data_IF_357230410402
#
_entry.id   IF_357230410402
#
_cell.length_a   1.000
_cell.length_b   1.000
_cell.length_c   1.000
_cell.angle_alpha   90.00
_cell.angle_beta   90.00
_cell.angle_gamma   90.00
#
_symmetry.space_group_name_H-M   'P 1'
#
loop_
_entity.id
_entity.type
_entity.pdbx_description
1 polymer ?
#
# COMPACT_ATOMS: atom_id res chain seq x y z
N UNK A 1 3.29 17.34 12.14
CA UNK A 1 2.67 16.10 11.76
C UNK A 1 3.50 14.85 12.65
N UNK A 2 3.01 14.07 12.65
CA UNK A 2 3.16 12.70 13.43
C UNK A 2 3.08 11.75 12.36
N UNK A 3 4.35 10.96 11.41
CA UNK A 3 4.04 9.90 10.56
C UNK A 3 3.76 8.95 10.99
N UNK A 4 3.05 8.33 10.65
CA UNK A 4 2.80 6.70 11.03
C UNK A 4 2.82 5.47 10.23
N UNK A 5 2.64 5.86 9.25
CA UNK A 5 2.68 4.95 7.94
C UNK A 5 3.18 5.65 6.67
N UNK A 6 4.42 5.16 6.15
CA UNK A 6 4.71 6.00 5.02
C UNK A 6 4.89 4.48 3.96
N UNK A 7 4.53 4.76 2.50
CA UNK A 7 4.28 3.81 1.50
C UNK A 7 4.71 4.35 0.32
N UNK A 8 5.14 3.78 -0.61
CA UNK A 8 5.51 4.01 -2.08
C UNK A 8 4.59 3.02 -3.12
N UNK A 9 4.46 4.23 -4.02
CA UNK A 9 3.92 2.96 -5.37
C UNK A 9 5.44 3.34 -6.13
N UNK A 10 5.63 1.73 -6.29
CA UNK A 10 7.32 1.50 -6.67
C UNK A 10 6.62 1.46 -8.18
N UNK A 11 7.98 2.05 -9.30
CA UNK A 11 7.94 1.53 -10.26
C UNK A 11 7.03 2.56 -11.44
N UNK A 12 5.98 3.12 -10.57
CA UNK A 12 5.37 4.41 -11.03
C UNK A 12 6.24 5.53 -11.83
N UNK A 13 5.62 5.54 -13.25
CA UNK A 13 5.86 6.77 -13.78
C UNK A 13 4.92 8.01 -13.31
N UNK A 14 5.14 9.15 -14.26
CA UNK A 14 4.24 10.31 -14.21
C UNK A 14 2.34 9.97 -14.78
N UNK A 15 3.13 8.55 -15.53
CA UNK A 15 2.24 8.15 -16.66
C UNK A 15 1.17 7.01 -16.29
N UNK A 16 1.94 5.73 -15.32
CA UNK A 16 1.22 5.17 -14.74
C UNK A 16 0.65 5.87 -13.47
N UNK A 17 -0.56 5.22 -13.06
CA UNK A 17 -1.59 5.46 -11.69
C UNK A 17 -1.48 4.12 -11.73
N UNK A 18 -0.95 2.57 -11.58
CA UNK A 18 -1.58 1.78 -11.40
C UNK A 18 -1.40 1.92 -9.61
N UNK A 19 -2.28 1.16 -9.01
CA UNK A 19 -2.72 1.00 -7.63
C UNK A 19 -2.29 -0.30 -7.10
N UNK A 20 -1.70 -1.27 -8.09
CA UNK A 20 -1.79 -3.24 -7.51
C UNK A 20 -0.85 -3.03 -6.97
N UNK A 21 -0.06 -2.49 -6.28
CA UNK A 21 1.59 -2.63 -5.34
C UNK A 21 2.11 -1.53 -4.53
N UNK A 22 2.07 -1.23 -3.41
CA UNK A 22 2.18 -0.82 -2.37
C UNK A 22 3.60 -0.76 -1.23
N UNK A 23 4.46 -0.48 -1.52
CA UNK A 23 5.18 -0.99 -0.87
C UNK A 23 5.64 0.13 0.37
N UNK A 24 6.89 -0.63 1.49
CA UNK A 24 7.37 0.03 2.34
C UNK A 24 8.35 -0.70 2.65
N UNK A 25 9.88 -0.14 3.47
CA UNK A 25 11.07 -0.40 3.74
C UNK A 25 11.85 0.44 4.56
N UNK A 26 12.84 0.30 5.30
CA UNK A 26 13.07 1.14 6.28
C UNK A 26 13.77 2.20 5.25
N UNK A 27 14.37 2.36 3.79
CA UNK A 27 14.86 3.16 3.00
C UNK A 27 13.70 3.94 2.80
N UNK A 28 12.48 3.44 2.49
CA UNK A 28 11.30 4.16 1.77
C UNK A 28 10.27 5.10 3.01
N UNK A 29 11.36 4.82 4.20
CA UNK A 29 10.60 5.44 5.37
C UNK A 29 11.56 6.76 5.46
N UNK A 30 12.67 6.34 5.61
CA UNK A 30 14.15 6.83 6.22
C UNK A 30 14.11 8.28 4.95
N UNK A 31 13.63 7.92 3.80
CA UNK A 31 13.90 9.12 2.39
C UNK A 31 12.50 9.35 2.26
N UNK A 32 11.44 9.61 3.05
CA UNK A 32 9.87 9.81 2.33
C UNK A 32 9.73 10.96 3.35
N UNK A 33 9.64 10.38 4.86
CA UNK A 33 9.28 10.68 6.00
C UNK A 33 9.45 12.68 6.16
N UNK A 34 11.15 12.74 6.00
CA UNK A 34 11.16 13.80 6.18
C UNK A 34 10.11 15.07 5.29
N UNK A 35 10.16 15.21 4.21
CA UNK A 35 10.03 15.87 3.26
C UNK A 35 8.31 15.82 3.75
N UNK A 36 7.66 14.52 3.62
CA UNK A 36 6.30 14.38 3.52
C UNK A 36 6.03 15.09 5.35
N UNK A 37 6.60 15.06 6.46
CA UNK A 37 6.48 15.31 7.48
C UNK A 37 6.23 17.00 7.68
N UNK A 38 7.19 17.38 6.89
CA UNK A 38 7.64 19.23 6.78
C UNK A 38 6.33 19.36 6.26
N UNK A 39 5.95 18.94 4.69
CA UNK A 39 4.81 19.29 4.06
C UNK A 39 3.12 19.54 5.24
N UNK A 40 3.05 18.43 5.69
CA UNK A 40 1.78 17.97 6.45
C UNK A 40 1.33 18.90 7.60
N UNK A 41 3.42 19.53 8.12
CA UNK A 41 3.28 20.20 9.56
C UNK A 41 2.90 21.31 9.22
N UNK A 42 3.11 21.90 8.03
CA UNK A 42 2.94 23.53 7.10
C UNK A 42 1.29 23.91 6.63
N UNK A 43 0.92 22.12 6.22
CA UNK A 43 -0.28 22.38 5.88
C UNK A 43 -1.45 22.30 7.12
N UNK A 44 -1.18 22.04 8.06
CA UNK A 44 -1.61 21.48 8.97
C UNK A 44 -1.89 22.99 10.11
N UNK A 45 -0.83 23.25 10.42
CA UNK A 45 -0.69 24.88 10.64
C UNK A 45 -1.33 26.20 9.91
N UNK A 46 -1.43 25.73 8.46
CA UNK A 46 -2.45 26.79 7.84
C UNK A 46 -3.92 26.51 7.46
N UNK A 47 -3.84 25.32 8.02
CA UNK A 47 -5.21 25.18 8.14
C UNK A 47 -5.93 24.99 9.48
N UNK A 48 -5.09 25.25 10.14
CA UNK A 48 -5.83 25.21 11.63
C UNK A 48 -5.91 23.95 12.18
N UNK A 49 -5.85 22.76 11.77
CA UNK A 49 -5.90 21.35 11.71
C UNK A 49 -5.21 20.91 13.67
N UNK A 50 -5.86 20.45 14.11
CA UNK A 50 -4.88 19.96 15.63
C UNK A 50 -5.68 18.64 16.18
N UNK A 51 -4.59 17.68 16.53
CA UNK A 51 -5.09 16.35 16.30
C UNK A 51 -6.41 15.70 15.77
N UNK A 52 -5.51 15.48 14.24
CA UNK A 52 -6.18 15.29 12.95
C UNK A 52 -5.59 14.23 11.91
N UNK A 53 -6.54 13.05 12.20
CA UNK A 53 -6.13 11.99 11.23
C UNK A 53 -6.17 12.08 9.52
N UNK A 54 -4.99 12.28 8.79
CA UNK A 54 -4.44 12.14 7.36
C UNK A 54 -4.02 11.20 7.00
N UNK A 55 -4.87 10.87 5.73
CA UNK A 55 -3.97 10.47 4.68
C UNK A 55 -3.34 11.49 3.28
N UNK A 56 -2.32 11.19 2.86
CA UNK A 56 -2.31 11.95 2.20
C UNK A 56 -1.34 10.90 1.16
N UNK A 57 -1.85 11.85 -0.54
CA UNK A 57 -1.01 11.34 -1.56
C UNK A 57 -0.43 12.32 -1.96
N UNK A 58 1.35 12.46 -2.20
CA UNK A 58 1.93 12.91 -2.85
C UNK A 58 3.25 12.38 -3.22
N UNK A 59 3.43 13.30 -4.50
CA UNK A 59 4.34 13.32 -5.61
C UNK A 59 6.15 13.43 -4.77
N UNK A 60 7.19 13.18 -4.75
CA UNK A 60 7.97 13.75 -4.04
C UNK A 60 9.35 13.70 -5.34
N UNK A 61 9.87 14.51 -5.70
CA UNK A 61 10.73 14.70 -6.93
C UNK A 61 12.32 14.51 -6.60
N UNK A 62 13.54 14.31 -7.34
CA UNK A 62 14.64 13.80 -6.67
C UNK A 62 15.67 15.20 -5.64
N UNK A 63 14.88 16.27 -6.32
CA UNK A 63 15.37 17.44 -5.26
C UNK A 63 14.52 17.86 -3.83
N UNK A 64 13.58 16.53 -3.60
CA UNK A 64 12.67 16.71 -1.74
C UNK A 64 11.66 17.73 -2.10
N UNK A 65 11.48 18.08 -3.12
CA UNK A 65 9.92 18.64 -3.68
C UNK A 65 8.68 18.04 -3.66
N UNK A 66 7.62 18.56 -2.62
CA UNK A 66 6.64 17.79 -2.54
C UNK A 66 5.63 18.83 -3.00
N UNK A 67 4.88 17.68 -4.17
CA UNK A 67 3.16 18.41 -4.78
C UNK A 67 2.44 17.41 -4.51
N UNK A 68 1.48 17.76 -3.75
CA UNK A 68 -0.08 16.84 -3.15
C UNK A 68 -0.71 16.97 -4.55
N UNK A 69 -0.93 15.23 -4.54
CA UNK A 69 -1.85 14.51 -5.60
C UNK A 69 -3.82 14.97 -4.63
N UNK A 70 -3.82 14.29 -3.20
CA UNK A 70 -4.81 14.14 -2.65
C UNK A 70 -4.91 14.31 -1.37
N UNK A 71 -5.54 15.32 -0.06
CA UNK A 71 -5.19 14.59 1.11
C UNK A 71 -6.68 14.72 1.13
N UNK A 72 -6.99 13.14 2.22
CA UNK A 72 -8.31 12.28 3.17
C UNK A 72 -8.35 13.10 4.13
N UNK A 73 -8.90 13.95 4.67
CA UNK A 73 -9.04 14.26 6.14
C UNK A 73 -9.99 12.90 6.63
N UNK A 74 -9.45 12.81 8.33
CA UNK A 74 -10.38 11.74 9.17
C UNK A 74 -9.73 10.15 8.57
N UNK A 75 -8.92 9.90 8.16
CA UNK A 75 -8.56 8.63 7.91
C UNK A 75 -7.02 8.02 8.00
N UNK A 76 -7.49 7.06 7.65
CA UNK A 76 -5.28 6.25 7.87
C UNK A 76 -4.83 5.65 6.30
N UNK A 77 -5.47 6.10 5.17
CA UNK A 77 -5.95 5.06 4.28
C UNK A 77 -6.72 4.64 3.81
N UNK A 78 -6.78 4.04 2.32
CA UNK A 78 -7.72 2.93 1.98
C UNK A 78 -7.11 1.66 1.75
N UNK A 79 -7.82 0.80 1.20
CA UNK A 79 -7.57 -0.47 1.07
C UNK A 79 -6.53 -1.15 1.81
N UNK A 80 -6.70 -1.31 2.97
CA UNK A 80 -5.91 -2.00 3.90
C UNK A 80 -4.76 -1.11 4.40
N UNK A 81 -4.22 -0.18 3.55
CA UNK A 81 -2.71 0.56 3.88
C UNK A 81 -2.54 0.52 5.34
N UNK A 82 -3.54 0.85 6.50
CA UNK A 82 -3.28 0.82 7.80
C UNK A 82 -2.32 -0.78 8.29
N UNK A 83 -3.07 -1.72 7.68
CA UNK A 83 -2.50 -3.18 8.20
C UNK A 83 -1.12 -2.83 7.13
N UNK A 84 -0.64 -2.45 6.40
CA UNK A 84 0.45 -2.63 6.05
C UNK A 84 1.36 -1.97 6.75
N UNK A 85 1.29 -0.95 7.58
CA UNK A 85 2.53 -0.45 8.66
C UNK A 85 2.19 -1.82 9.50
N UNK A 86 1.44 -1.99 10.18
CA UNK A 86 1.51 -3.63 11.23
C UNK A 86 1.99 -4.43 10.29
N UNK A 87 2.22 -5.17 9.21
CA UNK A 87 3.03 -6.02 8.73
C UNK A 87 4.16 -5.79 8.10
N UNK A 88 4.72 -4.44 7.91
CA UNK A 88 6.03 -3.82 7.83
C UNK A 88 6.83 -3.32 9.08
N UNK A 89 6.39 -3.09 9.76
CA UNK A 89 7.00 -2.17 11.29
C UNK A 89 6.37 -2.15 12.51
N UNK A 90 5.22 -3.22 12.57
CA UNK A 90 4.24 -3.31 13.81
C UNK A 90 3.61 -2.34 14.34
N UNK A 91 3.50 -0.91 13.41
CA UNK A 91 3.05 -0.07 14.09
C UNK A 91 1.74 -0.18 13.59
N UNK A 92 0.66 0.26 14.93
CA UNK A 92 -0.74 0.63 14.55
C UNK A 92 -1.36 1.85 14.53
N UNK A 93 -1.82 2.47 13.38
CA UNK A 93 -1.84 3.94 13.22
C UNK A 93 -2.93 4.41 14.39
N UNK A 94 -4.19 3.53 14.20
CA UNK A 94 -5.31 3.96 14.80
C UNK A 94 -4.77 4.03 16.31
N UNK A 95 -4.13 2.88 16.66
CA UNK A 95 -3.30 2.70 18.22
C UNK A 95 -2.61 4.04 18.45
N UNK A 96 -1.62 4.77 17.46
CA UNK A 96 -0.90 5.58 17.49
C UNK A 96 -1.76 7.03 18.06
N UNK A 97 -2.42 7.31 16.81
CA UNK A 97 -3.42 8.36 16.95
C UNK A 97 -4.20 8.08 18.31
N UNK A 98 -5.00 7.58 19.07
CA UNK A 98 -6.05 7.30 20.01
C UNK A 98 -5.26 7.52 21.16
N UNK A 99 -4.14 7.35 21.12
CA UNK A 99 -2.97 7.17 22.54
C UNK A 99 -1.37 8.20 22.58
N UNK A 100 -1.33 8.66 21.02
CA UNK A 100 -0.66 10.00 21.34
C UNK A 100 0.81 9.41 20.76
N UNK A 101 1.47 7.86 20.86
CA UNK A 101 2.01 7.52 20.88
C UNK A 101 2.69 7.39 19.03
N UNK A 102 4.15 7.96 19.14
CA UNK A 102 4.61 8.28 17.53
C UNK A 102 5.87 6.72 18.04
N UNK A 103 5.90 6.22 16.29
CA UNK A 103 6.82 5.27 16.12
C UNK A 103 8.09 5.99 16.48
N UNK A 104 8.97 4.58 17.05
CA UNK A 104 10.93 4.94 16.93
C UNK A 104 11.12 4.25 15.40
N UNK A 105 11.08 5.21 14.60
CA UNK A 105 11.51 4.95 13.16
C UNK A 105 12.99 4.44 13.49
N UNK A 106 14.10 4.70 14.06
CA UNK A 106 15.56 3.97 14.29
C UNK A 106 15.27 2.78 14.57
N UNK A 107 14.54 2.50 15.56
CA UNK A 107 14.94 1.05 16.30
C UNK A 107 13.45 0.18 15.25
N UNK A 108 12.57 0.59 14.47
CA UNK A 108 12.46 0.48 13.43
C UNK A 108 12.94 -0.37 12.33
N UNK A 109 13.45 0.75 12.02
CA UNK A 109 14.98 0.52 10.45
C UNK A 109 15.65 -0.45 10.84
N UNK A 110 16.23 -0.84 12.23
CA UNK A 110 16.96 -1.54 12.14
C UNK A 110 16.24 -2.98 12.36
N UNK A 111 15.20 -3.24 12.86
CA UNK A 111 14.37 -4.55 12.70
C UNK A 111 14.41 -5.50 11.76
N UNK A 112 13.91 -4.15 10.64
CA UNK A 112 13.25 -4.60 9.45
C UNK A 112 14.18 -4.41 8.20
N UNK A 113 15.46 -4.11 8.50
CA UNK A 113 16.74 -4.08 8.00
C UNK A 113 16.72 -5.22 6.88
N UNK A 114 16.56 -5.28 5.50
CA UNK A 114 16.80 -5.87 4.34
C UNK A 114 15.53 -6.69 3.87
N UNK A 115 14.43 -6.06 4.31
CA UNK A 115 13.18 -6.35 3.96
C UNK A 115 12.29 -5.58 3.73
N UNK A 116 11.63 -5.14 1.97
CA UNK A 116 10.53 -5.11 2.00
C UNK A 116 9.23 -5.55 2.12
N UNK A 117 8.05 -4.95 2.84
CA UNK A 117 6.73 -4.99 2.94
C UNK A 117 5.72 -4.96 1.83
N UNK A 118 4.82 -5.99 1.11
CA UNK A 118 3.96 -4.81 -0.08
C UNK A 118 2.82 -5.30 0.31
N UNK A 119 1.65 -4.40 0.00
CA UNK A 119 0.26 -4.85 -0.32
C UNK A 119 0.25 -5.39 -1.77
N UNK A 120 -0.40 -5.80 -2.16
CA UNK A 120 -1.12 -6.35 -3.42
C UNK A 120 -2.48 -6.14 -3.85
N UNK A 121 -2.39 -5.07 -4.48
CA UNK A 121 -4.45 -5.24 -4.56
C UNK A 121 -4.71 -6.22 -6.14
N UNK A 122 -5.12 -7.49 -5.72
CA UNK A 122 -5.34 -7.97 -6.99
C UNK A 122 -6.58 -7.75 -7.37
N UNK A 123 -6.45 -6.39 -8.47
CA UNK A 123 -7.45 -5.86 -9.56
C UNK A 123 -7.63 -5.95 -10.68
N UNK A 124 -9.22 -6.04 -11.06
CA UNK A 124 -9.41 -6.71 -12.41
C UNK A 124 -9.59 -5.47 -13.02
N UNK A 125 -9.31 -5.60 -14.56
CA UNK A 125 -9.96 -4.94 -15.63
C UNK A 125 -11.30 -4.42 -15.72
N UNK A 126 -11.25 -3.48 -16.16
CA UNK A 126 -13.05 -3.00 -16.21
C UNK A 126 -13.40 -3.73 -17.19
N UNK A 127 -12.96 -4.54 -18.29
CA UNK A 127 -13.42 -5.69 -18.99
C UNK A 127 -13.99 -6.78 -18.68
N UNK A 128 -13.68 -6.84 -17.28
CA UNK A 128 -14.20 -8.17 -17.05
C UNK A 128 -15.79 -8.59 -16.67
N UNK A 129 -16.47 -9.33 -17.14
CA UNK A 129 -18.03 -9.16 -16.35
C UNK A 129 -17.48 -10.00 -14.92
N UNK A 130 -17.73 -9.62 -13.96
CA UNK A 130 -18.07 -9.68 -12.47
C UNK A 130 -18.67 -10.68 -12.38
N UNK A 131 -20.11 -10.59 -12.72
CA UNK A 131 -21.30 -11.84 -12.15
C UNK A 131 -20.92 -13.07 -13.03
N UNK A 132 -19.91 -12.83 -14.33
CA UNK A 132 -19.57 -14.36 -15.04
C UNK A 132 -18.64 -15.13 -14.24
N UNK A 133 -18.07 -14.35 -13.45
CA UNK A 133 -16.51 -15.05 -12.38
C UNK A 133 -17.45 -16.55 -11.72
N UNK A 134 -17.14 -17.98 -12.14
CA UNK A 134 -17.41 -18.66 -11.18
C UNK A 134 -16.77 -19.40 -9.79
N UNK A 135 -15.29 -18.59 -9.95
CA UNK A 135 -14.29 -18.84 -9.01
C UNK A 135 -13.10 -18.68 -9.39
N UNK A 136 -12.14 -17.91 -7.93
CA UNK A 136 -10.81 -17.33 -7.86
C UNK A 136 -10.21 -19.06 -7.60
N UNK A 137 -9.29 -18.43 -8.09
CA UNK A 137 -7.61 -19.47 -7.64
C UNK A 137 -6.88 -18.74 -7.10
N UNK A 138 -7.21 -18.14 -5.65
CA UNK A 138 -6.48 -17.72 -4.37
C UNK A 138 -5.35 -18.18 -4.05
N UNK A 139 -5.12 -19.69 -4.15
CA UNK A 139 -4.26 -20.28 -4.08
C UNK A 139 -2.80 -20.21 -5.03
N UNK A 140 -3.32 -20.24 -6.23
CA UNK A 140 -2.19 -20.28 -7.84
C UNK A 140 -2.17 -18.50 -7.41
N UNK A 141 -2.58 -18.07 -7.35
CA UNK A 141 -2.40 -16.36 -6.99
C UNK A 141 -1.30 -16.15 -5.82
N UNK A 142 -1.87 -16.80 -4.55
CA UNK A 142 -0.41 -17.06 -3.61
C UNK A 142 0.64 -17.59 -4.14
N UNK A 143 0.80 -18.31 -4.76
CA UNK A 143 2.11 -19.12 -5.18
C UNK A 143 2.89 -18.11 -6.19
N UNK A 144 2.54 -17.02 -6.42
CA UNK A 144 3.34 -15.89 -7.05
C UNK A 144 4.77 -15.61 -6.18
N UNK A 145 4.26 -15.67 -4.77
CA UNK A 145 4.96 -14.73 -4.18
C UNK A 145 6.04 -15.91 -3.17
N UNK A 146 6.93 -15.79 -2.80
CA UNK A 146 7.76 -16.69 -1.82
C UNK A 146 7.49 -16.36 -0.32
N UNK A 147 6.88 -15.18 -0.37
CA UNK A 147 6.69 -15.03 1.42
C UNK A 147 5.29 -14.46 1.58
N UNK A 148 4.02 -14.78 1.52
CA UNK A 148 2.67 -14.05 1.88
C UNK A 148 2.77 -14.07 3.29
N UNK A 149 2.26 -13.21 3.82
CA UNK A 149 1.86 -12.82 5.40
C UNK A 149 0.67 -13.30 5.48
N UNK A 150 -0.42 -12.37 4.62
CA UNK A 150 -1.67 -12.38 4.70
C UNK A 150 -2.08 -12.65 3.45
N UNK A 151 -3.35 -13.16 2.93
CA UNK A 151 -4.21 -13.01 2.27
C UNK A 151 -5.73 -12.50 2.46
N UNK A 152 -6.33 -11.77 1.91
CA UNK A 152 -7.52 -11.29 2.21
C UNK A 152 -8.60 -12.02 0.87
N UNK A 153 -9.47 -12.65 0.96
CA UNK A 153 -10.28 -12.77 -0.30
C UNK A 153 -11.13 -11.34 0.21
N UNK A 154 -11.59 -10.82 -1.16
CA UNK A 154 -12.81 -9.65 -1.11
C UNK A 154 -14.22 -10.25 -1.97
N UNK A 155 -14.79 -9.79 -1.72
CA UNK A 155 -16.40 -9.85 -2.66
C UNK A 155 -16.02 -9.41 -3.86
N UNK A 156 -15.97 -10.54 -5.35
CA UNK A 156 -15.27 -9.57 -6.38
C UNK A 156 -16.81 -9.53 -6.94
N UNK A 157 -17.55 -9.90 -6.82
CA UNK A 157 -18.85 -9.87 -7.15
C UNK A 157 -19.11 -8.38 -7.10
N UNK A 158 -18.90 -7.41 -6.06
CA UNK A 158 -19.28 -6.03 -5.60
C UNK A 158 -18.14 -5.12 -5.80
N UNK A 159 -17.19 -5.95 -6.52
CA UNK A 159 -15.79 -5.37 -6.51
C UNK A 159 -14.91 -5.19 -7.40
N UNK A 160 -14.23 -4.52 -8.14
CA UNK A 160 -13.34 -5.53 -9.35
C UNK A 160 -11.93 -5.84 -8.71
N UNK A 161 -12.22 -6.39 -7.68
CA UNK A 161 -10.63 -6.41 -6.79
C UNK A 161 -11.30 -8.22 -6.16
N UNK A 162 -10.49 -9.08 -6.14
CA UNK A 162 -10.36 -10.37 -5.81
C UNK A 162 -9.37 -10.77 -4.59
N UNK A 163 -8.19 -9.85 -4.33
CA UNK A 163 -7.77 -10.46 -2.60
C UNK A 163 -7.15 -8.75 -2.18
N UNK A 164 -6.72 -8.83 -1.65
CA UNK A 164 -5.90 -8.10 -0.50
C UNK A 164 -4.78 -8.80 -0.49
N UNK A 165 -3.40 -8.81 -0.68
CA UNK A 165 -2.35 -9.35 0.16
C UNK A 165 -1.02 -8.55 0.47
N UNK A 166 -0.50 -9.41 1.60
CA UNK A 166 0.41 -8.56 2.14
C UNK A 166 1.62 -10.12 2.08
N UNK A 167 2.56 -9.12 1.45
CA UNK A 167 3.75 -9.92 1.10
C UNK A 167 5.33 -9.59 1.34
N UNK A 168 6.06 -9.93 1.78
CA UNK A 168 7.44 -9.96 2.13
C UNK A 168 8.55 -10.52 0.85
N UNK A 169 9.44 -9.02 0.41
CA UNK A 169 10.34 -9.61 -0.25
C UNK A 169 11.80 -9.12 0.27
N UNK A 170 12.91 -9.44 -0.24
CA UNK A 170 14.54 -8.57 0.17
C UNK A 170 14.32 -7.65 -0.57
N UNK A 171 14.99 -6.85 0.25
CA UNK A 171 15.21 -5.52 -0.11
C UNK A 171 15.73 -4.61 -1.43
N UNK A 172 16.61 -5.98 -1.87
CA UNK A 172 17.14 -5.78 -2.74
C UNK A 172 16.79 -6.41 -4.43
N UNK A 173 15.92 -7.17 -4.00
CA UNK A 173 15.06 -7.68 -4.95
C UNK A 173 13.47 -7.67 -5.10
N UNK A 174 12.83 -6.85 -6.06
CA UNK A 174 11.25 -6.94 -6.32
C UNK A 174 10.98 -7.32 -7.26
N UNK A 175 11.67 -8.75 -8.01
CA UNK A 175 11.51 -8.99 -9.40
C UNK A 175 9.88 -9.38 -8.68
N UNK A 176 9.41 -10.24 -8.12
CA UNK A 176 8.18 -10.85 -7.70
C UNK A 176 7.13 -9.60 -7.70
N UNK A 177 7.27 -8.51 -6.98
CA UNK A 177 6.72 -7.22 -6.92
C UNK A 177 6.16 -6.58 -8.15
N UNK A 178 7.58 -6.67 -9.24
CA UNK A 178 7.44 -6.21 -10.91
C UNK A 178 6.77 -7.15 -11.89
N UNK A 179 6.72 -8.64 -11.43
CA UNK A 179 6.26 -9.48 -12.05
C UNK A 179 4.37 -9.16 -11.83
N UNK A 180 4.12 -8.93 -10.55
CA UNK A 180 2.47 -9.36 -10.47
C UNK A 180 1.93 -7.80 -10.83
N UNK A 181 2.87 -6.78 -10.97
CA UNK A 181 2.67 -5.23 -11.43
C UNK A 181 1.79 -5.45 -12.99
N UNK A 182 2.96 -6.15 -14.16
CA UNK A 182 2.88 -6.42 -15.07
C UNK A 182 1.95 -7.19 -15.31
N UNK A 183 1.26 -8.39 -14.57
CA UNK A 183 0.57 -9.35 -15.02
C UNK A 183 -0.66 -9.15 -15.59
N UNK A 184 -1.58 -10.20 -16.18
CA UNK A 184 -2.91 -10.37 -16.50
C UNK A 184 -3.57 -10.99 -15.27
N UNK A 185 -4.01 -10.86 -14.58
CA UNK A 185 -4.56 -11.59 -13.14
C UNK A 185 -6.09 -12.05 -13.69
N UNK A 186 -6.80 -12.31 -14.85
CA UNK A 186 -7.57 -12.88 -15.63
C UNK A 186 -6.90 -14.58 -15.45
N UNK A 187 -5.89 -14.66 -15.50
CA UNK A 187 -5.66 -15.74 -15.59
C UNK A 187 -5.89 -16.77 -14.30
N UNK A 188 -5.65 -15.96 -12.90
CA UNK A 188 -6.58 -16.57 -11.48
C UNK A 188 -8.35 -16.43 -11.66
N UNK A 189 -9.20 -16.40 -12.89
CA UNK A 189 -10.44 -16.30 -12.66
C UNK A 189 -10.86 -17.97 -13.29
N UNK A 190 -11.61 -18.25 -12.99
CA UNK A 190 -12.68 -19.05 -14.15
C UNK A 190 -14.21 -18.77 -13.81
N UNK A 191 -14.17 -18.62 -15.28
CA UNK A 191 -15.20 -17.77 -15.57
C UNK A 191 -16.51 -19.13 -16.02
N UNK A 192 -18.02 -18.72 -15.90
CA UNK A 192 -19.09 -19.47 -16.13
C UNK A 192 -19.10 -19.86 -17.46
N UNK A 193 -19.33 -20.72 -18.03
CA UNK A 193 -19.83 -20.88 -19.29
C UNK A 193 -21.02 -20.56 -19.71
N UNK A 194 -21.10 -19.93 -20.67
CA UNK A 194 -22.32 -19.11 -21.38
C UNK A 194 -23.61 -20.43 -21.61
N UNK A 195 -24.09 -20.55 -21.55
CA UNK A 195 -25.93 -21.04 -21.08
C UNK A 195 -25.90 -21.43 -22.96
#
# INVERSE_FOLDING_TARGET
AVIVNVYAHPFSSAEDVSDRVYLTDADTVARLTPPAESFLTELGRRAGLVDFPVHAELRIDAAGRVAPIEVNPLRFGGWCAADLAHFAHGVDPYRCFLRGERPDWERIAERTAGRTTALIVADLPSSVDLAAIAAVDHEGFAARFSHVLELRPTDHTRYPVFAFTFVRVPADDHSELRAVLGADLREHLRMRRPD
#
